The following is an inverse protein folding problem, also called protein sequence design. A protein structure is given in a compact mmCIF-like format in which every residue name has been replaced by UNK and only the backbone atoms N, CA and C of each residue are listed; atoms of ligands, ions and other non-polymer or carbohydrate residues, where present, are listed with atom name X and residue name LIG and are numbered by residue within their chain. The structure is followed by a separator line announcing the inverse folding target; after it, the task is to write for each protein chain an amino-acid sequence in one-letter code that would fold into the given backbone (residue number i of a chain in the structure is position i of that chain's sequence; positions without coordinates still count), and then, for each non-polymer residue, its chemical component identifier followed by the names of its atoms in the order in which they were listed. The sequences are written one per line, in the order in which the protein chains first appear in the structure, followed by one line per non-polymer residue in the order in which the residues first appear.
data_IF_461321919294
#
_entry.id   IF_461321919294
#
_cell.length_a   1.000
_cell.length_b   1.000
_cell.length_c   1.000
_cell.angle_alpha   90.00
_cell.angle_beta   90.00
_cell.angle_gamma   90.00
#
_symmetry.space_group_name_H-M   'P 1'
#
loop_
_entity.id
_entity.type
_entity.pdbx_description
1 polymer ?
#
# COMPACT_ATOMS: atom_id res chain seq x y z
N UNK A 1 -29.60 -11.34 12.05
CA UNK A 1 -28.69 -12.16 10.45
C UNK A 1 -27.38 -11.79 10.98
N UNK A 2 -27.19 -12.80 11.05
CA UNK A 2 -25.25 -12.72 11.43
C UNK A 2 -24.85 -13.04 9.80
N UNK A 3 -23.73 -11.73 9.00
CA UNK A 3 -22.80 -12.22 8.07
C UNK A 3 -21.25 -12.08 8.67
N UNK A 4 -20.94 -13.49 8.17
CA UNK A 4 -19.33 -14.50 8.44
C UNK A 4 -18.65 -13.68 7.75
N UNK A 5 -17.55 -13.14 7.19
CA UNK A 5 -16.44 -12.85 6.31
C UNK A 5 -14.89 -14.29 6.79
N UNK A 6 -14.72 -14.79 6.14
CA UNK A 6 -14.05 -16.03 6.70
C UNK A 6 -12.25 -16.38 5.67
N UNK A 7 -11.06 -16.11 6.18
CA UNK A 7 -9.76 -15.76 5.28
C UNK A 7 -9.67 -17.74 5.28
N UNK A 8 -9.79 -18.04 3.85
CA UNK A 8 -9.88 -19.73 3.76
C UNK A 8 -9.55 -19.78 2.32
N UNK A 9 -8.50 -20.30 1.75
CA UNK A 9 -8.27 -21.31 0.49
C UNK A 9 -9.34 -22.48 0.24
N UNK A 10 -10.28 -22.66 1.01
CA UNK A 10 -10.97 -23.98 1.06
C UNK A 10 -12.18 -24.11 0.21
N UNK A 11 -12.26 -24.63 -0.33
CA UNK A 11 -13.13 -25.05 -2.04
C UNK A 11 -13.50 -26.27 -2.00
N UNK A 12 -14.87 -26.69 -1.45
CA UNK A 12 -15.71 -25.97 -0.60
C UNK A 12 -15.24 -25.65 0.65
N UNK A 13 -16.29 -24.98 1.45
CA UNK A 13 -16.14 -24.31 2.89
C UNK A 13 -17.14 -23.92 3.08
N UNK A 14 -17.67 -24.44 4.83
CA UNK A 14 -18.54 -24.19 5.06
C UNK A 14 -18.64 -23.85 6.47
N UNK A 15 -19.57 -22.85 6.78
CA UNK A 15 -19.98 -22.65 8.27
C UNK A 15 -20.73 -23.99 9.20
N UNK A 16 -19.87 -24.42 10.16
CA UNK A 16 -20.94 -25.68 11.03
C UNK A 16 -21.64 -24.89 11.88
N UNK A 17 -22.73 -24.73 12.69
CA UNK A 17 -23.40 -24.15 12.93
C UNK A 17 -24.87 -24.51 14.08
N UNK A 18 -24.86 -24.04 14.89
CA UNK A 18 -26.56 -24.41 15.46
C UNK A 18 -27.62 -23.62 15.04
N UNK A 19 -28.18 -23.75 13.88
CA UNK A 19 -29.52 -22.96 13.01
C UNK A 19 -30.41 -24.14 13.91
N UNK A 20 -31.69 -23.23 13.84
CA UNK A 20 -33.23 -23.80 14.52
C UNK A 20 -32.80 -25.12 15.86
N UNK A 21 -32.06 -24.84 16.25
CA UNK A 21 -31.64 -25.79 17.33
C UNK A 21 -30.67 -26.99 17.19
N UNK A 22 -30.36 -26.75 15.58
CA UNK A 22 -29.60 -28.06 15.30
C UNK A 22 -28.32 -27.78 15.10
N UNK A 23 -26.96 -28.59 14.96
CA UNK A 23 -26.21 -28.37 14.00
C UNK A 23 -25.97 -28.87 13.10
N UNK A 24 -25.97 -27.93 11.78
CA UNK A 24 -25.77 -28.10 10.34
C UNK A 24 -24.29 -27.17 9.95
N UNK A 25 -24.18 -27.93 8.47
CA UNK A 25 -23.32 -27.04 7.73
C UNK A 25 -23.80 -26.68 6.80
N UNK A 26 -23.68 -25.28 6.56
CA UNK A 26 -24.10 -24.37 5.36
C UNK A 26 -23.13 -23.63 4.47
N UNK A 27 -23.29 -23.86 3.46
CA UNK A 27 -21.96 -23.38 2.44
C UNK A 27 -21.63 -21.85 2.53
N UNK A 28 -20.56 -21.38 2.53
CA UNK A 28 -19.79 -20.07 2.11
C UNK A 28 -19.62 -19.89 0.62
N UNK A 29 -19.83 -18.92 0.64
CA UNK A 29 -19.77 -18.45 -1.36
C UNK A 29 -18.22 -17.80 -1.22
N UNK A 30 -17.39 -17.24 -2.30
CA UNK A 30 -16.82 -16.38 -2.38
C UNK A 30 -16.80 -14.98 -2.07
N UNK A 31 -15.82 -14.02 -1.39
CA UNK A 31 -16.46 -12.68 -1.67
C UNK A 31 -16.18 -12.06 -3.04
N UNK A 32 -16.78 -11.37 -3.31
CA UNK A 32 -16.60 -10.67 -4.81
C UNK A 32 -15.23 -9.98 -5.25
N UNK A 33 -15.13 -8.97 -4.12
CA UNK A 33 -13.73 -8.26 -4.02
C UNK A 33 -12.95 -8.30 -3.52
N UNK A 34 -12.99 -9.84 -2.91
CA UNK A 34 -11.85 -10.27 -1.80
C UNK A 34 -11.08 -11.41 -1.76
N UNK A 35 -9.90 -11.63 -2.80
CA UNK A 35 -9.52 -12.79 -2.74
C UNK A 35 -9.60 -13.82 -1.47
N UNK A 36 -9.49 -14.75 -1.61
CA UNK A 36 -9.66 -15.83 -0.60
C UNK A 36 -10.20 -15.63 0.76
N UNK A 37 -11.55 -14.91 0.42
CA UNK A 37 -12.51 -14.73 1.62
C UNK A 37 -13.58 -15.11 1.01
N UNK A 38 -14.19 -16.06 2.47
CA UNK A 38 -15.49 -16.46 2.06
C UNK A 38 -16.46 -15.46 2.95
N UNK A 39 -17.85 -15.81 2.30
CA UNK A 39 -18.59 -14.70 3.27
C UNK A 39 -20.03 -15.79 3.04
N UNK A 40 -20.84 -15.42 4.12
CA UNK A 40 -22.12 -16.16 4.47
C UNK A 40 -23.17 -14.87 5.14
N UNK A 41 -24.30 -14.92 5.11
CA UNK A 41 -25.68 -14.16 5.83
C UNK A 41 -26.12 -15.35 6.30
N UNK A 42 -26.46 -15.65 7.62
CA UNK A 42 -27.12 -16.79 8.03
C UNK A 42 -27.82 -16.30 9.39
N UNK A 43 -28.90 -17.35 9.91
CA UNK A 43 -29.66 -16.71 11.45
C UNK A 43 -28.84 -16.69 12.30
N UNK A 44 -29.28 -16.09 13.44
CA UNK A 44 -28.93 -15.71 14.56
C UNK A 44 -28.14 -16.54 15.65
N UNK A 45 -27.40 -16.99 15.07
CA UNK A 45 -26.05 -18.17 15.19
C UNK A 45 -25.22 -17.67 16.72
N UNK A 46 -24.80 -17.95 17.97
CA UNK A 46 -24.07 -17.50 18.91
C UNK A 46 -22.44 -18.40 18.62
N UNK A 47 -22.37 -19.50 18.36
CA UNK A 47 -21.61 -20.17 17.95
C UNK A 47 -21.33 -20.87 16.58
N UNK A 48 -19.97 -20.92 16.40
CA UNK A 48 -19.63 -21.59 15.03
C UNK A 48 -18.18 -22.34 14.89
N UNK A 49 -17.85 -23.10 14.21
CA UNK A 49 -16.54 -23.47 12.96
C UNK A 49 -16.78 -23.92 12.00
N UNK A 50 -15.41 -23.65 11.17
CA UNK A 50 -15.43 -24.09 10.02
C UNK A 50 -15.01 -25.55 9.48
N UNK A 51 -15.48 -25.87 8.37
CA UNK A 51 -15.21 -27.06 7.27
C UNK A 51 -14.90 -27.16 6.08
N UNK A 52 -13.74 -27.74 5.50
CA UNK A 52 -13.68 -27.85 3.76
C UNK A 52 -15.00 -29.17 3.81
N UNK A 53 -15.92 -29.75 4.21
CA UNK A 53 -16.93 -30.92 4.17
C UNK A 53 -16.37 -32.48 4.22
N UNK A 54 -14.94 -31.98 4.61
CA UNK A 54 -14.31 -32.99 4.74
C UNK A 54 -13.32 -33.62 6.32
N UNK A 55 -12.48 -34.05 6.48
CA UNK A 55 -11.87 -34.04 7.69
C UNK A 55 -11.02 -32.49 8.55
N UNK A 56 -11.26 -31.69 7.79
CA UNK A 56 -10.63 -30.61 8.36
C UNK A 56 -11.21 -29.57 8.61
N UNK A 57 -11.07 -29.32 9.73
CA UNK A 57 -12.16 -28.62 10.71
C UNK A 57 -11.02 -27.07 11.27
N UNK A 58 -11.08 -26.01 11.00
CA UNK A 58 -11.34 -24.60 11.83
C UNK A 58 -12.22 -24.65 13.22
N UNK A 59 -11.22 -24.20 13.97
CA UNK A 59 -12.19 -23.62 15.17
C UNK A 59 -10.66 -22.76 16.40
N UNK A 60 -11.06 -22.02 17.38
CA UNK A 60 -9.83 -21.11 18.04
C UNK A 60 -9.56 -21.83 18.42
N UNK A 61 -9.62 -23.26 19.27
CA UNK A 61 -8.57 -24.25 19.65
C UNK A 61 -9.41 -25.33 19.83
N UNK A 62 -8.70 -26.48 19.88
CA UNK A 62 -9.25 -27.79 19.78
C UNK A 62 -10.04 -27.47 21.03
N UNK A 63 -11.70 -28.85 20.10
CA UNK A 63 -12.32 -28.54 20.90
C UNK A 63 -13.27 -27.25 21.57
N UNK A 64 -13.01 -26.59 20.74
CA UNK A 64 -13.43 -24.74 21.17
C UNK A 64 -14.11 -24.59 19.85
N UNK A 65 -15.76 -23.71 19.93
CA UNK A 65 -16.08 -22.71 19.24
C UNK A 65 -16.05 -21.55 19.12
N UNK A 66 -15.97 -20.74 17.86
CA UNK A 66 -16.00 -19.67 17.75
C UNK A 66 -17.41 -18.75 18.51
N UNK A 67 -17.08 -18.04 19.15
CA UNK A 67 -18.49 -17.65 19.75
C UNK A 67 -18.18 -15.99 19.43
N UNK A 68 -19.64 -15.28 18.98
CA UNK A 68 -20.27 -13.80 19.04
C UNK A 68 -21.24 -13.81 19.74
N UNK A 69 -21.04 -12.07 20.00
CA UNK A 69 -22.41 -11.64 21.39
C UNK A 69 -23.73 -11.41 21.08
N UNK A 70 -23.63 -11.39 18.96
CA UNK A 70 -25.31 -11.52 18.65
C UNK A 70 -25.23 -10.90 17.01
N UNK A 71 -26.73 -10.26 16.78
CA UNK A 71 -26.48 -10.21 15.15
C UNK A 71 -25.32 -8.83 14.41
N UNK A 72 -24.85 -8.98 13.95
CA UNK A 72 -23.89 -8.47 13.13
C UNK A 72 -23.38 -8.79 12.12
N UNK A 73 -22.29 -8.55 11.80
CA UNK A 73 -21.06 -8.71 11.05
C UNK A 73 -19.82 -9.05 11.59
N UNK A 74 -18.99 -10.09 11.08
CA UNK A 74 -17.66 -10.38 11.70
C UNK A 74 -16.75 -11.12 11.19
N UNK A 75 -15.76 -10.89 11.22
CA UNK A 75 -14.69 -11.78 10.01
C UNK A 75 -14.15 -12.70 11.31
N UNK A 76 -13.82 -14.08 10.36
CA UNK A 76 -12.70 -15.00 11.27
C UNK A 76 -11.39 -14.46 10.52
N UNK A 77 -10.24 -14.27 10.91
CA UNK A 77 -8.61 -14.33 10.51
C UNK A 77 -7.94 -14.33 10.98
N UNK A 78 -7.09 -15.79 10.89
CA UNK A 78 -6.04 -16.51 11.75
C UNK A 78 -6.62 -16.52 13.00
N UNK A 79 -7.41 -17.59 13.38
CA UNK A 79 -7.97 -18.18 14.03
C UNK A 79 -8.13 -17.39 15.16
N UNK A 80 -9.20 -15.84 14.49
CA UNK A 80 -9.51 -14.30 15.72
C UNK A 80 -10.42 -14.44 14.93
N UNK A 81 -11.50 -14.27 15.71
CA UNK A 81 -13.07 -13.24 15.28
C UNK A 81 -12.60 -11.65 15.41
N UNK A 82 -13.06 -11.29 14.51
CA UNK A 82 -12.85 -9.73 14.66
C UNK A 82 -14.61 -9.14 14.53
N UNK A 83 -15.09 -8.33 15.15
CA UNK A 83 -16.65 -7.88 14.94
C UNK A 83 -16.30 -6.35 14.40
N UNK A 84 -16.88 -6.19 13.32
CA UNK A 84 -17.19 -5.53 11.97
C UNK A 84 -17.97 -4.66 12.78
N UNK A 85 -17.15 -3.36 12.87
CA UNK A 85 -17.47 -1.92 13.39
C UNK A 85 -17.40 -1.20 12.63
N UNK A 86 -18.06 -0.78 11.18
CA UNK A 86 -17.78 -0.14 10.08
C UNK A 86 -17.59 1.60 10.78
N UNK A 87 -16.68 2.13 9.85
CA UNK A 87 -16.20 3.33 10.12
C UNK A 87 -17.82 4.48 10.02
N UNK A 88 -17.38 5.73 10.17
CA UNK A 88 -18.44 6.52 10.09
C UNK A 88 -18.77 6.98 8.76
N UNK A 89 -17.47 6.96 7.88
CA UNK A 89 -16.99 7.45 6.69
C UNK A 89 -16.39 6.32 6.41
N UNK A 90 -16.14 6.33 4.85
CA UNK A 90 -15.32 5.33 4.02
C UNK A 90 -13.66 6.24 3.53
N UNK A 91 -12.68 5.55 3.96
CA UNK A 91 -12.02 6.36 3.63
C UNK A 91 -10.88 5.63 2.12
N UNK A 92 -10.20 6.49 1.35
CA UNK A 92 -9.24 6.12 0.93
C UNK A 92 -7.52 6.12 1.59
N UNK A 93 -7.02 4.92 2.03
CA UNK A 93 -5.91 5.06 2.60
C UNK A 93 -4.57 4.49 1.52
N UNK A 94 -4.03 5.43 1.46
CA UNK A 94 -2.28 5.28 0.81
C UNK A 94 -1.03 5.52 1.33
N UNK A 95 -0.59 4.16 1.49
CA UNK A 95 0.31 4.21 2.48
C UNK A 95 1.85 3.38 1.46
N UNK A 96 2.97 4.18 2.03
CA UNK A 96 4.14 2.67 1.79
C UNK A 96 4.29 2.00 2.19
N UNK A 97 5.04 0.49 2.49
CA UNK A 97 5.40 -0.53 2.74
C UNK A 97 6.30 -0.23 3.94
N UNK A 98 7.52 -0.42 3.36
CA UNK A 98 8.74 -0.42 3.99
C UNK A 98 8.88 0.49 4.81
N UNK A 99 9.34 0.41 6.16
CA UNK A 99 9.11 1.20 7.23
C UNK A 99 8.12 1.95 7.78
N UNK A 100 7.00 1.85 6.93
CA UNK A 100 5.53 2.55 7.22
C UNK A 100 4.42 1.42 7.69
N UNK A 101 4.22 0.36 6.71
CA UNK A 101 3.37 -0.31 7.53
C UNK A 101 4.38 -1.79 8.03
N UNK A 102 5.26 -2.30 7.20
CA UNK A 102 5.90 -3.24 7.77
C UNK A 102 7.49 -2.95 8.18
N UNK A 103 8.30 -3.40 8.82
CA UNK A 103 8.99 -3.55 8.79
C UNK A 103 9.66 -5.02 9.62
N UNK A 104 11.07 -5.58 9.79
CA UNK A 104 11.86 -6.70 9.37
C UNK A 104 12.04 -7.33 11.10
N UNK A 105 11.23 -6.94 12.26
CA UNK A 105 11.64 -7.47 13.36
C UNK A 105 10.49 -6.94 14.10
N UNK A 106 10.10 -8.19 15.25
CA UNK A 106 9.39 -9.01 15.98
C UNK A 106 7.96 -7.81 16.06
N UNK A 107 8.14 -6.85 16.91
CA UNK A 107 7.51 -5.36 17.42
C UNK A 107 7.18 -5.10 16.00
N UNK A 108 7.24 -4.71 14.85
CA UNK A 108 6.77 -4.50 13.85
C UNK A 108 6.03 -5.49 13.03
N UNK A 109 6.34 -6.34 13.28
CA UNK A 109 5.65 -7.76 12.64
C UNK A 109 3.80 -7.30 12.96
N UNK A 110 3.72 -7.19 14.83
CA UNK A 110 2.74 -7.17 15.90
C UNK A 110 1.99 -5.82 15.32
N UNK A 111 2.95 -4.99 14.91
CA UNK A 111 1.97 -3.42 14.62
C UNK A 111 1.42 -3.41 13.24
N UNK A 112 1.61 -4.25 12.34
CA UNK A 112 1.02 -5.25 10.96
C UNK A 112 0.20 -5.42 11.66
N UNK A 113 0.16 -6.55 12.46
CA UNK A 113 -1.03 -7.18 12.53
C UNK A 113 -1.89 -6.64 13.37
N UNK A 114 -1.92 -5.65 14.22
CA UNK A 114 -2.67 -4.38 15.09
C UNK A 114 -3.46 -3.74 14.12
N UNK A 115 -2.85 -3.23 12.84
CA UNK A 115 -3.05 -3.05 12.23
C UNK A 115 -4.16 -3.41 11.21
N UNK A 116 -3.93 -4.35 10.72
CA UNK A 116 -4.75 -5.47 10.17
C UNK A 116 -6.38 -6.00 10.88
N UNK A 117 -6.05 -6.24 12.04
CA UNK A 117 -7.09 -6.29 12.76
C UNK A 117 -8.11 -5.18 12.80
N UNK A 118 -7.27 -4.13 12.50
CA UNK A 118 -8.27 -2.30 12.94
C UNK A 118 -8.50 -2.11 11.34
N UNK A 119 -8.09 -2.57 10.55
CA UNK A 119 -8.00 -2.29 8.71
C UNK A 119 -9.57 -3.18 8.73
N UNK A 120 -9.28 -4.39 8.98
CA UNK A 120 -10.78 -5.42 9.17
C UNK A 120 -12.00 -4.71 9.62
N UNK A 121 -11.87 -5.04 11.37
CA UNK A 121 -12.67 -4.24 11.91
C UNK A 121 -13.43 -2.74 11.23
N UNK A 122 -12.92 -2.21 10.43
CA UNK A 122 -13.33 -0.95 10.35
C UNK A 122 -13.65 -0.48 8.80
N UNK A 123 -12.79 -1.15 8.07
CA UNK A 123 -12.27 -0.52 6.50
C UNK A 123 -12.57 -1.45 5.38
N UNK A 124 -12.32 -2.94 5.77
CA UNK A 124 -11.71 -3.81 5.00
C UNK A 124 -12.93 -4.47 4.35
N UNK A 125 -14.16 -4.43 4.68
CA UNK A 125 -15.65 -4.61 4.07
C UNK A 125 -16.70 -3.47 4.07
N UNK A 126 -15.89 -2.21 4.13
CA UNK A 126 -16.66 -1.41 4.47
C UNK A 126 -16.85 -0.03 3.50
N UNK A 127 -15.97 -0.19 2.60
CA UNK A 127 -16.39 0.42 0.97
C UNK A 127 -14.72 1.35 1.19
N UNK A 128 -14.44 1.02 2.32
CA UNK A 128 -12.86 1.94 2.68
C UNK A 128 -11.69 1.36 1.40
N UNK A 129 -10.76 1.46 0.73
CA UNK A 129 -10.05 1.23 -0.18
C UNK A 129 -8.63 1.20 0.05
N UNK A 130 -8.03 0.64 0.16
CA UNK A 130 -6.59 0.12 0.57
C UNK A 130 -5.47 -0.12 -0.64
N UNK A 131 -4.62 1.22 -0.55
CA UNK A 131 -3.48 1.26 -1.48
C UNK A 131 -2.18 1.45 -1.22
N UNK A 132 -1.58 0.29 -1.79
CA UNK A 132 0.03 0.26 -1.32
C UNK A 132 0.76 0.93 -2.19
N UNK A 133 1.69 2.37 -2.29
CA UNK A 133 2.71 3.17 -2.59
C UNK A 133 3.94 2.72 -2.71
N UNK A 134 4.59 2.27 -3.27
CA UNK A 134 5.70 1.11 -2.38
C UNK A 134 7.01 1.76 -3.35
N UNK A 135 8.07 1.47 -3.03
CA UNK A 135 9.30 1.67 -3.93
C UNK A 135 9.93 0.42 -4.99
N UNK A 136 9.16 -1.12 -4.09
CA UNK A 136 9.67 -2.23 -4.26
C UNK A 136 8.90 -2.46 -5.87
N UNK A 137 9.55 -3.31 -6.42
CA UNK A 137 9.14 -4.12 -7.80
C UNK A 137 8.17 -4.86 -7.40
N UNK A 138 6.85 -5.69 -8.35
CA UNK A 138 5.96 -6.11 -8.11
C UNK A 138 6.66 -7.42 -7.57
N UNK A 139 7.48 -8.45 -8.00
CA UNK A 139 8.07 -9.63 -7.41
C UNK A 139 8.81 -8.99 -6.25
N UNK A 140 9.52 -7.85 -6.07
CA UNK A 140 10.19 -7.69 -4.32
C UNK A 140 8.66 -7.78 -3.10
N UNK A 141 7.22 -7.50 -4.13
CA UNK A 141 5.88 -7.49 -3.13
C UNK A 141 5.72 -8.38 -2.66
N UNK A 142 5.24 -9.58 -4.30
CA UNK A 142 4.65 -10.95 -4.48
C UNK A 142 6.05 -11.78 -3.01
N UNK A 143 7.14 -11.44 -2.91
CA UNK A 143 7.70 -11.87 -1.62
C UNK A 143 7.57 -11.68 -0.82
N UNK A 144 6.73 -10.56 -0.03
CA UNK A 144 6.55 -10.43 0.88
C UNK A 144 5.61 -11.54 1.55
N UNK A 145 4.88 -12.35 0.78
CA UNK A 145 3.80 -13.10 1.30
C UNK A 145 4.61 -14.61 1.68
N UNK A 146 5.79 -14.90 0.56
CA UNK A 146 6.55 -15.50 0.86
C UNK A 146 7.43 -15.79 2.30
N UNK A 147 7.90 -14.56 2.72
CA UNK A 147 8.85 -14.04 3.82
C UNK A 147 7.63 -14.11 4.93
N UNK A 148 6.64 -14.86 4.92
CA UNK A 148 5.26 -14.41 5.72
C UNK A 148 5.09 -13.65 6.57
N UNK A 149 5.25 -12.27 5.65
CA UNK A 149 4.11 -11.41 6.17
C UNK A 149 2.88 -11.36 5.62
N UNK A 150 2.16 -11.23 6.71
CA UNK A 150 0.56 -10.88 6.59
C UNK A 150 -0.26 -10.17 6.41
N UNK A 151 0.30 -9.39 5.14
CA UNK A 151 -0.37 -8.34 4.52
C UNK A 151 -1.64 -8.25 3.80
N UNK A 152 -2.96 -7.85 3.76
CA UNK A 152 -3.79 -7.52 3.51
C UNK A 152 -4.01 -7.31 1.89
N UNK A 153 -4.48 -7.63 1.30
CA UNK A 153 -5.06 -7.65 -0.34
C UNK A 153 -4.93 -6.21 -0.53
N UNK A 154 -4.18 -5.78 -1.02
CA UNK A 154 -5.01 -3.47 -1.02
C UNK A 154 -6.06 -4.04 -2.50
N UNK A 155 -6.81 -2.83 -2.67
CA UNK A 155 -7.38 -2.47 -3.75
C UNK A 155 -6.60 -2.12 -4.97
N UNK A 156 -5.23 -1.40 -4.65
CA UNK A 156 -4.58 -1.05 -5.92
C UNK A 156 -2.99 -1.18 -4.98
N UNK A 157 -1.95 -1.49 -5.99
CA UNK A 157 -0.69 -1.47 -6.02
C UNK A 157 0.48 -0.83 -7.01
N UNK A 158 0.37 0.52 -5.88
CA UNK A 158 1.63 1.18 -6.78
C UNK A 158 3.02 0.92 -6.62
N UNK A 159 3.81 0.65 -7.53
CA UNK A 159 5.16 -0.01 -7.53
C UNK A 159 6.48 1.02 -8.02
N UNK A 160 7.41 0.47 -7.74
CA UNK A 160 8.60 1.15 -8.31
C UNK A 160 8.62 2.76 -8.27
N UNK A 161 7.98 3.61 -7.07
CA UNK A 161 8.03 4.32 -6.34
C UNK A 161 6.98 5.39 -7.33
N UNK A 162 5.56 5.15 -7.79
CA UNK A 162 4.60 5.50 -8.24
C UNK A 162 4.58 5.51 -9.89
N UNK A 163 5.59 4.75 -10.28
CA UNK A 163 6.05 4.15 -11.73
C UNK A 163 5.15 2.95 -12.18
N UNK A 164 4.38 2.14 -11.81
CA UNK A 164 3.63 1.20 -12.54
C UNK A 164 2.53 0.76 -11.61
N UNK A 165 1.52 0.45 -12.18
CA UNK A 165 0.28 0.23 -11.28
C UNK A 165 -0.80 -1.04 -11.40
N UNK A 166 -1.31 -1.49 -10.81
CA UNK A 166 -1.44 -2.84 -10.65
C UNK A 166 -2.78 -3.00 -9.79
N UNK A 167 -4.41 -3.92 -10.05
CA UNK A 167 -4.92 -4.27 -9.62
C UNK A 167 -5.36 -5.81 -9.47
N UNK A 168 -5.48 -6.36 -8.57
CA UNK A 168 -5.43 -7.75 -7.46
C UNK A 168 -6.89 -8.48 -8.62
N UNK A 169 -6.52 -9.34 -9.50
CA UNK A 169 -7.86 -9.82 -10.44
C UNK A 169 -7.78 -10.93 -9.50
N UNK A 170 -9.27 -11.02 -8.74
CA UNK A 170 -9.76 -11.90 -8.03
C UNK A 170 -10.18 -13.63 -8.48
N UNK A 171 -10.39 -13.50 -9.46
CA UNK A 171 -10.57 -15.29 -10.34
C UNK A 171 -9.04 -15.38 -10.37
N UNK A 172 -8.15 -15.39 -11.06
CA UNK A 172 -7.45 -15.89 -11.07
C UNK A 172 -5.94 -15.65 -10.06
N UNK A 173 -6.37 -14.30 -9.34
CA UNK A 173 -5.41 -14.28 -7.86
C UNK A 173 -4.11 -13.16 -8.35
N UNK A 174 -4.00 -12.76 -9.62
CA UNK A 174 -2.91 -12.59 -10.36
C UNK A 174 -3.00 -11.02 -10.27
N UNK A 175 -1.48 -9.99 -10.16
CA UNK A 175 -1.84 -8.46 -10.29
C UNK A 175 -1.69 -8.80 -11.93
N UNK A 176 -2.88 -7.92 -11.84
CA UNK A 176 -2.50 -7.02 -13.51
C UNK A 176 -2.16 -5.59 -13.65
N UNK A 177 -1.68 -5.07 -14.59
CA UNK A 177 -0.69 -4.38 -15.25
C UNK A 177 -2.23 -3.36 -15.16
N UNK A 178 -2.32 -2.01 -14.80
CA UNK A 178 -3.17 -0.66 -15.13
C UNK A 178 -2.27 0.15 -16.28
N UNK A 179 -2.34 -0.05 -17.47
CA UNK A 179 -1.76 0.60 -18.83
C UNK A 179 -2.03 1.81 -19.19
N UNK A 180 -3.87 2.37 -18.26
CA UNK A 180 -4.61 3.66 -18.74
C UNK A 180 -3.96 4.06 -17.70
N UNK A 181 -2.92 3.75 -16.60
CA UNK A 181 -1.90 4.75 -15.65
C UNK A 181 -1.24 5.52 -16.59
N UNK A 182 -0.48 4.58 -17.25
CA UNK A 182 0.48 5.78 -18.17
C UNK A 182 -0.21 6.91 -19.69
N UNK A 183 -0.92 6.89 -19.31
CA UNK A 183 -1.86 8.15 -19.93
C UNK A 183 -1.55 9.30 -19.17
N UNK A 184 -1.54 9.08 -18.13
CA UNK A 184 -0.95 10.19 -16.63
C UNK A 184 0.53 11.10 -17.28
N UNK A 185 1.39 10.49 -17.92
CA UNK A 185 2.67 10.68 -18.17
C UNK A 185 2.45 11.32 -19.25
N UNK A 186 3.84 12.53 -19.86
CA UNK A 186 3.81 13.23 -20.48
C UNK A 186 5.20 12.40 -21.52
N UNK A 187 4.69 11.30 -22.44
CA UNK A 187 5.78 10.10 -23.31
C UNK A 187 6.62 11.50 -24.46
N UNK A 188 5.88 12.51 -24.76
CA UNK A 188 6.79 13.46 -25.57
C UNK A 188 8.03 14.27 -24.76
N UNK A 189 8.12 14.30 -23.65
CA UNK A 189 9.15 14.67 -22.78
C UNK A 189 9.97 13.48 -22.32
N UNK A 190 9.75 12.42 -22.16
CA UNK A 190 10.23 10.74 -21.85
C UNK A 190 10.77 10.15 -22.42
N UNK A 191 11.86 9.23 -22.14
CA UNK A 191 12.11 7.73 -22.90
C UNK A 191 13.48 7.04 -21.60
N UNK A 192 12.67 6.19 -20.99
CA UNK A 192 13.73 5.71 -20.28
C UNK A 192 15.18 5.19 -20.74
N UNK A 193 15.37 4.76 -21.62
CA UNK A 193 16.64 4.59 -22.57
C UNK A 193 17.35 5.72 -22.84
N UNK A 194 16.84 6.83 -23.43
CA UNK A 194 17.35 8.12 -23.29
C UNK A 194 18.06 9.19 -22.11
N UNK A 195 17.14 8.79 -21.63
CA UNK A 195 17.44 9.32 -20.12
C UNK A 195 18.71 8.28 -19.62
N UNK A 196 18.42 6.89 -19.60
CA UNK A 196 19.52 6.04 -18.89
C UNK A 196 20.68 6.41 -19.58
N UNK A 197 21.30 6.69 -21.17
CA UNK A 197 22.28 6.68 -21.74
C UNK A 197 22.89 8.23 -21.80
N UNK A 198 21.83 9.42 -21.09
CA UNK A 198 22.19 10.77 -21.32
C UNK A 198 23.47 10.77 -19.68
N UNK A 199 22.19 10.13 -18.66
CA UNK A 199 22.26 9.95 -17.36
C UNK A 199 23.81 9.64 -17.38
N UNK A 200 24.35 8.36 -17.79
CA UNK A 200 25.18 7.87 -17.14
C UNK A 200 26.54 7.99 -18.03
N UNK A 201 26.43 9.15 -19.46
CA UNK A 201 27.46 10.04 -19.98
C UNK A 201 28.30 11.05 -19.45
N UNK A 202 26.95 11.79 -18.88
CA UNK A 202 27.24 13.10 -18.04
C UNK A 202 27.71 13.20 -16.29
N UNK A 203 26.95 12.18 -16.03
CA UNK A 203 27.30 11.99 -14.45
C UNK A 203 27.75 10.46 -14.31
N UNK A 204 28.74 10.33 -14.10
CA UNK A 204 29.88 9.09 -14.22
C UNK A 204 29.79 8.83 -12.38
N UNK A 205 29.32 9.63 -11.20
CA UNK A 205 29.21 9.26 -10.01
C UNK A 205 28.26 8.23 -9.73
N UNK A 206 27.25 8.66 -10.70
CA UNK A 206 25.69 7.39 -10.39
C UNK A 206 25.54 5.87 -11.10
N UNK A 207 26.13 5.15 -10.30
CA UNK A 207 26.46 4.26 -10.68
C UNK A 207 24.67 2.77 -10.94
N UNK A 208 24.68 2.77 -11.86
CA UNK A 208 23.83 2.07 -12.24
C UNK A 208 24.15 0.02 -11.74
N UNK A 209 23.45 -0.01 -10.66
CA UNK A 209 23.07 -1.78 -10.30
C UNK A 209 22.95 -2.71 -11.52
N UNK A 210 23.65 -3.88 -11.24
CA UNK A 210 23.99 -4.73 -12.16
C UNK A 210 22.64 -5.34 -12.69
N UNK A 211 21.82 -5.67 -11.66
CA UNK A 211 20.49 -5.81 -11.45
C UNK A 211 19.54 -4.48 -12.19
N UNK A 212 19.79 -3.94 -12.24
CA UNK A 212 18.67 -2.28 -12.91
C UNK A 212 17.41 -2.40 -13.91
N UNK A 213 16.48 -2.63 -13.60
CA UNK A 213 15.53 -2.94 -13.95
C UNK A 213 15.13 -1.38 -14.79
N UNK A 214 15.24 -1.50 -16.07
CA UNK A 214 14.55 -0.18 -16.73
C UNK A 214 13.16 -0.02 -16.78
N UNK A 215 12.39 0.76 -16.26
CA UNK A 215 11.27 0.66 -16.61
C UNK A 215 10.29 1.88 -17.19
N UNK A 216 9.37 2.12 -17.25
CA UNK A 216 9.02 2.94 -19.16
C UNK A 216 8.82 3.87 -18.19
N UNK A 217 8.55 4.69 -16.97
CA UNK A 217 8.67 5.63 -16.77
C UNK A 217 9.47 6.28 -15.23
N UNK A 218 10.47 5.46 -15.24
CA UNK A 218 11.32 5.32 -14.30
C UNK A 218 12.48 4.61 -14.65
N UNK A 219 13.74 4.91 -14.64
CA UNK A 219 15.50 4.64 -14.44
C UNK A 219 15.73 4.88 -12.78
N UNK A 220 16.62 4.29 -12.13
CA UNK A 220 17.05 4.52 -10.96
C UNK A 220 18.70 4.05 -10.85
N UNK A 221 19.65 4.85 -9.87
CA UNK A 221 20.91 4.76 -9.52
C UNK A 221 21.23 4.41 -8.14
N UNK A 222 22.31 3.88 -7.92
CA UNK A 222 23.07 4.32 -6.66
C UNK A 222 24.12 5.46 -6.66
N UNK A 223 24.42 6.06 -5.84
CA UNK A 223 25.32 6.69 -5.59
C UNK A 223 26.29 7.30 -3.46
N UNK A 224 27.41 7.29 -3.63
CA UNK A 224 27.12 7.71 -2.48
C UNK A 224 27.01 9.19 -1.89
N UNK A 225 26.71 8.83 -0.55
CA UNK A 225 25.72 10.43 -0.12
C UNK A 225 26.60 11.91 -0.47
N UNK A 226 28.43 11.77 -0.26
CA UNK A 226 29.07 12.34 -0.22
C UNK A 226 29.00 13.35 -2.11
N UNK A 227 28.99 12.20 -2.55
CA UNK A 227 28.76 12.67 -4.71
C UNK A 227 27.37 13.61 -4.18
N UNK A 228 26.48 12.79 -3.98
CA UNK A 228 25.01 13.45 -4.21
C UNK A 228 25.01 14.89 -3.55
N UNK A 229 25.90 14.49 -2.60
CA UNK A 229 25.39 16.43 -1.52
C UNK A 229 26.57 17.22 -2.53
N UNK A 230 27.50 16.94 -3.43
CA UNK A 230 28.02 17.74 -4.26
C UNK A 230 27.60 18.30 -5.35
N UNK A 231 26.76 16.79 -6.23
CA UNK A 231 26.17 17.50 -7.74
C UNK A 231 24.61 16.57 -8.24
N UNK A 232 24.10 16.87 -6.85
CA UNK A 232 22.36 16.53 -6.95
C UNK A 232 22.13 17.42 -7.54
N UNK A 233 22.85 18.95 -7.37
CA UNK A 233 21.67 20.18 -7.88
C UNK A 233 22.08 20.32 -9.72
N UNK A 234 22.94 20.03 -10.24
CA UNK A 234 23.55 19.78 -11.44
C UNK A 234 22.85 18.84 -12.09
N UNK A 235 22.99 17.84 -11.53
CA UNK A 235 21.77 16.46 -12.49
C UNK A 235 20.73 17.27 -12.09
N UNK A 236 19.60 17.75 -11.30
CA UNK A 236 18.46 18.29 -11.29
C UNK A 236 18.43 19.69 -12.50
N UNK A 237 19.15 20.38 -12.61
CA UNK A 237 19.17 21.46 -13.17
C UNK A 237 19.72 20.59 -15.00
N UNK A 238 20.38 19.51 -15.11
CA UNK A 238 20.49 19.14 -16.40
C UNK A 238 19.35 17.83 -16.72
N UNK A 239 18.41 17.68 -16.15
CA UNK A 239 17.02 16.70 -16.11
C UNK A 239 16.36 17.72 -16.37
N UNK A 240 16.15 18.70 -15.81
CA UNK A 240 15.22 19.81 -15.68
C UNK A 240 14.86 20.21 -17.72
N UNK A 241 16.07 20.36 -17.85
CA UNK A 241 16.36 20.86 -19.11
C UNK A 241 15.77 21.78 -19.85
N UNK A 242 16.30 23.45 -18.88
CA UNK A 242 15.43 24.34 -18.78
C UNK A 242 15.81 25.16 -20.42
N UNK A 243 17.07 24.73 -21.18
CA UNK A 243 16.41 24.89 -22.27
C UNK A 243 15.96 24.50 -23.82
N UNK A 244 15.25 23.62 -23.19
CA UNK A 244 14.89 22.45 -23.89
C UNK A 244 15.15 21.75 -24.97
N UNK A 245 16.80 21.27 -24.68
CA UNK A 245 17.47 20.71 -25.59
C UNK A 245 16.83 19.54 -26.18
N UNK A 246 17.21 18.96 -27.60
CA UNK A 246 17.00 18.15 -27.88
C UNK A 246 17.65 16.98 -27.99
N UNK A 247 17.42 15.94 -27.43
CA UNK A 247 18.40 14.40 -27.27
C UNK A 247 17.49 13.13 -28.04
N UNK A 248 17.70 13.05 -29.39
CA UNK A 248 17.19 11.99 -30.08
C UNK A 248 16.15 11.82 -30.34
N UNK A 249 15.60 13.21 -30.66
CA UNK A 249 14.28 13.76 -31.31
C UNK A 249 13.54 14.08 -30.20
N UNK A 250 13.24 13.73 -28.63
CA UNK A 250 13.01 14.29 -27.85
C UNK A 250 13.07 15.60 -26.71
N UNK A 251 12.65 16.33 -26.46
CA UNK A 251 12.38 17.26 -24.99
C UNK A 251 12.57 16.81 -23.90
N UNK A 252 13.37 15.69 -23.37
CA UNK A 252 13.50 15.06 -22.24
C UNK A 252 13.49 16.02 -20.43
N UNK A 253 12.37 15.97 -20.03
CA UNK A 253 11.94 16.35 -18.82
C UNK A 253 11.79 15.77 -17.37
N UNK A 254 12.63 15.44 -17.05
CA UNK A 254 13.06 14.53 -15.66
C UNK A 254 13.44 15.10 -14.15
N UNK A 255 12.82 14.58 -13.52
CA UNK A 255 13.42 14.62 -12.21
C UNK A 255 13.80 13.53 -11.56
N UNK A 256 14.69 13.93 -10.06
CA UNK A 256 14.80 12.96 -8.84
C UNK A 256 14.36 12.99 -8.15
N UNK A 257 13.86 11.42 -7.85
CA UNK A 257 13.53 11.26 -6.11
C UNK A 257 14.91 10.36 -5.22
N UNK A 258 14.87 11.20 -4.58
CA UNK A 258 16.20 10.52 -3.91
C UNK A 258 15.95 10.07 -1.93
N UNK A 259 16.49 9.13 -2.30
CA UNK A 259 15.87 7.85 -0.95
C UNK A 259 17.27 7.46 -0.37
N UNK A 260 17.22 6.78 1.28
CA UNK A 260 17.88 5.76 0.94
C UNK A 260 19.12 6.70 2.55
N UNK A 261 19.71 5.82 3.40
CA UNK A 261 20.56 6.02 4.62
C UNK A 261 21.95 6.03 4.75
N UNK A 262 22.50 6.31 5.22
CA UNK A 262 24.07 6.30 5.66
C UNK A 262 24.53 6.93 4.72
N UNK A 263 26.07 6.03 3.60
CA UNK A 263 26.70 6.27 2.88
C UNK A 263 26.11 6.42 1.48
N UNK A 264 25.53 5.59 1.25
CA UNK A 264 24.87 4.95 -0.02
C UNK A 264 23.38 5.54 -0.11
N UNK A 265 22.96 6.48 -1.14
CA UNK A 265 21.76 6.68 -1.76
C UNK A 265 21.14 6.45 -2.87
N UNK A 266 19.80 5.72 -3.26
CA UNK A 266 18.94 5.65 -4.52
C UNK A 266 18.62 7.12 -4.99
N UNK A 267 18.27 7.04 -6.64
CA UNK A 267 18.86 7.76 -7.09
C UNK A 267 17.76 7.45 -8.24
N UNK A 268 15.90 7.80 -8.01
CA UNK A 268 15.11 7.49 -9.04
C UNK A 268 15.25 8.39 -10.04
N UNK A 269 15.34 8.58 -10.93
CA UNK A 269 14.63 9.70 -12.25
C UNK A 269 13.28 9.28 -13.25
N UNK A 270 12.30 10.10 -12.71
CA UNK A 270 11.06 9.77 -13.60
C UNK A 270 10.67 11.20 -14.15
N UNK A 271 9.77 11.20 -15.41
CA UNK A 271 9.56 12.30 -15.51
C UNK A 271 8.59 13.53 -14.84
N UNK A 272 8.46 14.27 -14.94
CA UNK A 272 8.13 15.45 -14.35
C UNK A 272 6.76 15.08 -13.19
N UNK A 273 5.71 14.54 -14.10
CA UNK A 273 4.83 14.03 -13.30
C UNK A 273 4.89 12.87 -12.61
N UNK A 274 5.83 11.55 -12.66
CA UNK A 274 6.22 10.85 -12.17
C UNK A 274 6.27 10.82 -10.39
N UNK A 275 6.73 9.63 -9.77
CA UNK A 275 6.76 9.95 -8.25
C UNK A 275 5.51 9.26 -7.89
N UNK A 276 5.41 9.31 -6.64
CA UNK A 276 4.32 8.73 -5.16
C UNK A 276 3.11 9.39 -5.39
N UNK A 277 3.66 10.45 -5.70
CA UNK A 277 2.38 11.42 -6.04
C UNK A 277 1.37 11.45 -7.04
N UNK A 278 1.93 10.68 -7.67
CA UNK A 278 0.76 10.70 -9.29
C UNK A 278 0.02 9.35 -8.85
N UNK A 279 0.40 8.47 -8.25
CA UNK A 279 -0.17 6.94 -8.00
C UNK A 279 -1.45 7.37 -6.68
N UNK A 280 -1.15 8.40 -5.78
CA UNK A 280 -2.23 9.17 -4.99
C UNK A 280 -3.25 9.61 -6.58
N UNK A 281 -3.23 10.94 -6.97
CA UNK A 281 -4.36 11.11 -7.97
C UNK A 281 -4.67 9.89 -8.56
N UNK A 282 -3.84 9.31 -9.32
CA UNK A 282 -4.83 8.18 -10.05
C UNK A 282 -5.66 7.19 -8.77
N UNK A 283 -5.00 6.66 -7.77
CA UNK A 283 -5.61 6.34 -6.89
C UNK A 283 -7.28 7.20 -5.89
N UNK A 284 -7.39 8.43 -6.32
CA UNK A 284 -8.26 9.09 -6.42
C UNK A 284 -9.67 9.07 -7.03
N UNK A 285 -9.06 9.33 -8.35
CA UNK A 285 -9.26 8.69 -9.93
C UNK A 285 -10.28 8.06 -9.80
N UNK A 286 -9.39 6.62 -10.16
CA UNK A 286 -10.08 5.51 -9.72
C UNK A 286 -11.19 5.25 -9.04
N UNK A 287 -11.37 5.21 -7.42
CA UNK A 287 -12.41 5.21 -6.80
C UNK A 287 -13.01 6.21 -6.40
N UNK A 288 -12.99 7.45 -7.00
CA UNK A 288 -13.35 8.30 -6.66
C UNK A 288 -13.85 9.18 -5.45
N UNK A 289 -12.86 9.29 -4.46
CA UNK A 289 -12.58 9.82 -3.30
C UNK A 289 -11.96 11.15 -3.66
N UNK A 290 -12.49 12.06 -2.82
CA UNK A 290 -11.54 13.43 -2.41
C UNK A 290 -10.71 13.59 -1.82
N UNK A 291 -10.36 15.15 -1.29
CA UNK A 291 -9.14 15.28 -0.29
C UNK A 291 -9.55 14.83 1.05
N UNK A 292 -11.08 15.08 1.31
CA UNK A 292 -10.89 15.24 2.98
C UNK A 292 -11.04 13.55 3.09
N UNK A 293 -11.52 12.65 2.24
CA UNK A 293 -11.50 11.19 2.68
C UNK A 293 -10.27 10.41 2.15
N UNK A 294 -9.56 11.18 2.04
CA UNK A 294 -8.42 10.42 1.46
C UNK A 294 -6.65 10.79 2.54
N UNK A 295 -6.34 9.50 2.92
CA UNK A 295 -5.77 10.19 3.73
C UNK A 295 -3.94 8.81 3.33
N UNK A 296 -2.50 9.66 3.17
CA UNK A 296 -1.27 9.15 2.65
C UNK A 296 -1.03 9.19 3.84
N UNK A 297 0.34 7.96 3.43
CA UNK A 297 1.18 7.32 4.51
C UNK A 297 2.44 7.17 4.11
N UNK A 298 3.70 7.45 5.06
CA UNK A 298 4.97 7.51 4.33
C UNK A 298 6.07 7.84 5.86
N UNK A 299 7.03 7.62 5.29
CA UNK A 299 8.42 7.62 6.55
C UNK A 299 9.47 8.75 5.75
N UNK A 300 9.38 8.34 4.17
CA UNK A 300 11.10 9.51 3.87
C UNK A 300 10.76 10.01 2.73
N UNK A 301 12.11 10.47 1.89
CA UNK A 301 11.89 11.52 1.27
C UNK A 301 11.54 11.02 -0.18
N UNK A 302 10.87 9.68 -0.32
CA UNK A 302 10.05 9.19 -1.28
C UNK A 302 8.61 9.25 -1.30
N UNK A 303 7.95 9.79 -0.29
CA UNK A 303 6.94 10.01 0.00
C UNK A 303 6.29 11.42 0.12
N UNK A 304 7.54 12.14 0.05
CA UNK A 304 6.87 13.51 -0.35
C UNK A 304 6.37 13.76 -1.03
N UNK A 305 6.31 13.32 -2.36
CA UNK A 305 5.17 13.19 -3.26
C UNK A 305 3.48 12.95 -2.89
N UNK A 306 3.44 12.04 -1.74
CA UNK A 306 1.93 11.60 -1.61
C UNK A 306 2.16 12.49 -0.75
N UNK A 307 2.88 13.43 0.28
CA UNK A 307 2.33 14.71 1.10
C UNK A 307 2.13 16.25 0.18
N UNK A 308 1.88 16.18 -0.76
CA UNK A 308 1.96 17.58 -1.37
C UNK A 308 0.05 17.60 -1.25
N UNK A 309 -0.30 16.94 -1.33
CA UNK A 309 -1.69 17.40 -1.84
C UNK A 309 -2.54 17.54 -0.56
N UNK A 310 -3.99 18.36 -0.22
CA UNK A 310 -4.75 18.89 0.41
C UNK A 310 -5.09 17.64 1.22
N UNK A 311 -5.35 16.65 1.00
CA UNK A 311 -5.32 15.39 1.29
C UNK A 311 -5.16 15.02 3.05
N UNK A 312 -5.26 14.32 3.61
CA UNK A 312 -4.28 14.08 5.36
C UNK A 312 -3.09 13.51 4.90
N UNK A 313 -2.33 14.02 5.58
CA UNK A 313 -1.00 12.81 5.46
C UNK A 313 -0.57 12.90 7.24
N UNK A 314 0.03 11.14 7.09
CA UNK A 314 0.36 10.54 8.26
C UNK A 314 1.84 10.71 8.21
N UNK A 315 2.52 11.04 9.12
CA UNK A 315 3.71 10.85 9.31
C UNK A 315 4.52 9.40 10.45
N UNK A 316 4.94 8.32 10.27
CA UNK A 316 5.22 7.78 11.13
C UNK A 316 6.42 8.07 12.01
N UNK A 317 6.48 7.65 13.19
CA UNK A 317 7.09 8.56 14.33
C UNK A 317 8.54 7.45 13.95
N UNK A 318 9.03 6.88 13.30
CA UNK A 318 10.15 6.20 12.67
C UNK A 318 10.51 6.74 11.24
N UNK A 319 10.31 7.13 10.96
CA UNK A 319 10.42 8.98 9.56
C UNK A 319 12.17 9.15 9.11
N UNK A 320 12.17 9.51 8.34
CA UNK A 320 14.18 9.64 7.58
C UNK A 320 13.73 11.39 7.95
N UNK A 321 15.06 11.75 8.12
CA UNK A 321 15.07 13.37 8.65
C UNK A 321 14.71 13.86 7.30
N UNK A 322 15.06 13.67 6.07
CA UNK A 322 14.73 14.70 4.86
C UNK A 322 13.21 14.43 4.74
N UNK A 323 12.44 13.66 4.96
CA UNK A 323 10.92 14.12 5.31
C UNK A 323 10.54 15.15 5.92
N UNK A 324 11.43 14.93 7.14
CA UNK A 324 10.81 16.63 8.36
C UNK A 324 11.32 17.44 8.06
N UNK A 325 12.78 17.22 7.45
CA UNK A 325 13.53 18.79 6.48
C UNK A 325 12.48 19.31 5.73
N UNK A 326 11.73 18.78 4.91
CA UNK A 326 10.93 19.34 3.87
C UNK A 326 10.25 19.50 4.71
N UNK A 327 9.28 18.77 5.75
CA UNK A 327 8.52 19.49 6.05
C UNK A 327 8.51 20.77 6.75
N UNK A 328 9.73 21.15 7.21
CA UNK A 328 9.55 22.42 8.25
C UNK A 328 9.98 23.68 7.28
N UNK A 329 10.23 23.52 5.98
CA UNK A 329 9.93 24.69 4.95
C UNK A 329 8.75 25.15 4.98
N UNK A 330 7.91 24.42 4.92
CA UNK A 330 6.20 25.36 4.86
C UNK A 330 5.31 24.17 6.07
N UNK A 331 4.66 24.99 6.62
CA UNK A 331 3.53 24.70 7.61
C UNK A 331 2.45 24.24 6.77
N UNK A 332 2.53 22.77 7.07
CA UNK A 332 0.83 22.38 6.45
C UNK A 332 -0.30 21.65 7.85
N UNK A 333 -1.09 22.05 7.41
CA UNK A 333 -2.07 21.84 8.91
C UNK A 333 -2.99 20.42 8.36
N UNK A 334 -2.50 20.06 7.09
CA UNK A 334 -3.25 18.57 7.05
C UNK A 334 -2.15 16.93 7.30
N UNK A 335 -1.07 17.44 8.16
CA UNK A 335 -0.08 16.47 8.23
C UNK A 335 0.24 16.30 9.68
N UNK A 336 -0.01 14.82 9.89
CA UNK A 336 -0.04 14.41 11.83
C UNK A 336 1.22 13.65 11.26
N UNK A 337 2.22 14.43 12.38
CA UNK A 337 3.47 13.05 13.08
C UNK A 337 2.61 12.36 14.27
N UNK A 338 2.69 11.11 13.93
CA UNK A 338 2.31 10.37 14.72
C UNK A 338 3.07 10.08 16.00
N UNK A 339 2.70 9.45 17.38
CA UNK A 339 3.36 9.38 18.55
C UNK A 339 3.93 7.95 18.20
N UNK A 340 3.04 7.18 17.49
CA UNK A 340 3.40 5.64 16.99
C UNK A 340 4.32 5.68 15.68
N UNK A 341 4.64 4.23 15.39
CA UNK A 341 5.52 4.09 14.43
C UNK A 341 4.74 2.56 13.54
N UNK A 342 5.38 2.46 12.30
CA UNK A 342 4.22 1.52 11.87
C UNK A 342 3.21 1.65 11.51
N UNK A 343 2.16 0.17 11.86
CA UNK A 343 0.57 -0.02 11.44
C UNK A 343 0.31 0.87 12.89
N UNK A 344 0.74 0.78 14.14
CA UNK A 344 0.29 1.56 14.88
C UNK A 344 -0.03 3.01 14.51
N UNK A 345 0.95 3.68 13.96
CA UNK A 345 0.66 5.05 13.52
C UNK A 345 0.02 5.17 12.95
N UNK A 346 -0.71 4.06 12.36
CA UNK A 346 -1.91 4.68 10.70
C UNK A 346 -2.95 4.49 11.58
N UNK A 347 -3.27 3.47 13.06
CA UNK A 347 -4.67 3.01 13.66
C UNK A 347 -4.60 4.47 14.23
N UNK A 348 -3.62 4.94 14.79
CA UNK A 348 -4.18 5.96 15.57
C UNK A 348 -4.11 7.29 15.06
N UNK A 349 -3.36 7.81 13.63
CA UNK A 349 -3.80 8.76 12.95
C UNK A 349 -4.94 8.78 12.23
N UNK A 350 -5.35 7.89 12.18
CA UNK A 350 -7.01 7.58 11.34
C UNK A 350 -8.40 7.80 12.61
N UNK A 351 -8.03 7.31 13.39
CA UNK A 351 -8.55 7.52 14.53
C UNK A 351 -8.76 8.83 15.23
N UNK A 352 -7.60 9.42 15.14
CA UNK A 352 -7.36 11.56 15.42
C UNK A 352 -8.11 12.18 14.33
N UNK A 353 -7.95 11.82 12.99
CA UNK A 353 -8.73 12.36 11.75
C UNK A 353 -10.07 12.22 11.90
N UNK A 354 -10.59 11.13 12.30
CA UNK A 354 -11.93 10.90 12.26
C UNK A 354 -12.43 11.55 13.20
N UNK A 355 -12.08 11.85 14.33
CA UNK A 355 -12.60 12.01 15.70
C UNK A 355 -12.04 14.18 15.88
N UNK A 356 -11.98 14.82 14.83
CA UNK A 356 -11.34 15.91 14.25
C UNK A 356 -12.18 16.21 13.61
N UNK A 357 -12.38 15.81 12.80
CA UNK A 357 -13.21 16.13 11.29
C UNK A 357 -14.46 15.22 10.64
#
# INVERSE_FOLDING_TARGET
MVTIYYRSSWNPCYIHAPVGGHWSSHPMSAHPERRKWLTITIEDIKEFVFTNGNEKWDNPSPGQNYKITGPGAYAVFHGKIIEIKPAKRPVLLISDLDNTLIGNYQPTIEALARFNDYWIQSHYFTGSKLVYNTGRSLEEFLALYEEGYQILDPDLLVTAVGSTVYTLNFDTGAYELRTDYYDLFNQDHWDSHIVDRMVQQEFPWLILPDNCHIYPFKIWFTAKTKDVNKYLKDLKVFLRNPENIVTNGKIIKAKTIVSGRYDMRYIDITPLEGGKGLGVTYAKRLFGFDDKDTIAVGDSGNDIGMMKGDHWSIIVANYEDDLIEWLRKKERKNILIAEHMFGDAVQECIEKIHNTY
#
